data_IF_976662015217
#
_entry.id   IF_976662015217
#
_cell.length_a   1.000
_cell.length_b   1.000
_cell.length_c   1.000
_cell.angle_alpha   90.00
_cell.angle_beta   90.00
_cell.angle_gamma   90.00
#
_symmetry.space_group_name_H-M   'P 1'
#
loop_
_entity.id
_entity.type
_entity.pdbx_description
1 polymer ?
#
# COMPACT_ATOMS: atom_id res chain seq x y z
N UNK A 1 15.43 73.66 0.45
CA UNK A 1 14.73 72.75 0.37
C UNK A 1 14.75 72.33 1.48
N UNK A 2 13.50 72.78 2.62
CA UNK A 2 13.68 71.93 3.72
C UNK A 2 13.52 71.10 4.37
N UNK A 3 14.81 70.21 5.34
CA UNK A 3 14.29 68.86 5.77
C UNK A 3 13.90 68.38 6.19
N UNK A 4 12.28 69.44 6.32
CA UNK A 4 10.90 68.84 6.66
C UNK A 4 10.21 68.59 5.57
N UNK A 5 10.28 68.97 4.08
CA UNK A 5 9.51 68.85 3.13
C UNK A 5 10.28 67.66 2.30
N UNK A 6 11.60 67.50 2.67
CA UNK A 6 12.56 65.96 2.13
C UNK A 6 11.69 65.13 3.14
N UNK A 7 11.52 65.07 4.02
CA UNK A 7 10.75 63.83 5.16
C UNK A 7 9.39 63.89 4.62
N UNK A 8 8.43 64.33 4.34
CA UNK A 8 7.20 64.53 3.76
C UNK A 8 7.22 64.14 2.17
N UNK A 9 8.14 64.59 1.32
CA UNK A 9 8.17 63.62 0.04
C UNK A 9 8.76 62.38 0.28
N UNK A 10 9.62 61.75 0.81
CA UNK A 10 9.80 60.37 1.40
C UNK A 10 8.40 59.73 1.90
N UNK A 11 7.60 59.97 2.71
CA UNK A 11 6.19 59.61 3.32
C UNK A 11 5.30 59.22 2.22
N UNK A 12 4.85 60.44 1.41
CA UNK A 12 4.21 60.26 0.53
C UNK A 12 5.02 59.45 -0.71
N UNK A 13 5.94 59.14 -1.13
CA UNK A 13 6.18 57.88 -1.80
C UNK A 13 6.09 56.51 -1.13
N UNK A 14 6.40 56.17 -0.09
CA UNK A 14 6.31 55.40 0.78
C UNK A 14 5.14 55.00 0.99
N UNK A 15 3.63 55.88 1.17
CA UNK A 15 2.33 55.15 1.03
C UNK A 15 1.69 55.18 -0.46
N UNK A 16 2.66 55.75 -1.75
CA UNK A 16 2.05 55.38 -2.77
C UNK A 16 2.90 53.85 -3.21
N UNK A 17 4.24 53.05 -2.99
CA UNK A 17 4.84 52.29 -2.63
C UNK A 17 4.10 51.35 -1.97
N UNK A 18 3.51 51.56 -1.15
CA UNK A 18 2.23 50.28 -0.03
C UNK A 18 1.24 50.28 -0.84
N UNK A 19 0.67 51.12 -1.51
CA UNK A 19 -0.75 50.97 -2.13
C UNK A 19 -0.60 50.43 -3.25
N UNK A 20 0.91 50.45 -3.96
CA UNK A 20 0.88 49.80 -4.89
C UNK A 20 1.55 48.29 -5.11
N UNK A 21 2.05 47.91 -4.04
CA UNK A 21 2.06 46.17 -3.01
C UNK A 21 1.07 45.57 -3.06
N UNK A 22 -0.13 46.92 -2.12
CA UNK A 22 -1.24 46.02 -1.78
C UNK A 22 -2.30 45.83 -3.06
N UNK A 23 -2.27 46.83 -4.05
CA UNK A 23 -3.12 46.57 -5.13
C UNK A 23 -2.79 45.41 -6.20
N UNK A 24 -1.12 44.93 -6.44
CA UNK A 24 -0.63 43.81 -6.29
C UNK A 24 -0.84 42.68 -5.85
N UNK A 25 -1.01 42.40 -4.69
CA UNK A 25 -1.40 41.43 -4.05
C UNK A 25 -2.59 41.19 -3.64
N UNK A 26 -3.83 42.44 -4.26
CA UNK A 26 -5.06 41.99 -4.22
C UNK A 26 -5.68 41.46 -5.60
N UNK A 27 -4.26 41.47 -6.65
CA UNK A 27 -4.59 41.33 -7.85
C UNK A 27 -4.02 39.75 -8.33
N UNK A 28 -3.22 39.46 -7.23
CA UNK A 28 -2.39 38.00 -7.17
C UNK A 28 -3.64 36.99 -6.41
N UNK A 29 -4.61 37.57 -5.87
CA UNK A 29 -5.26 37.15 -4.77
C UNK A 29 -6.53 36.86 -5.99
N UNK A 30 -7.27 37.91 -6.63
CA UNK A 30 -7.82 37.44 -7.47
C UNK A 30 -7.55 36.71 -8.82
N UNK A 31 -6.14 36.34 -9.16
CA UNK A 31 -5.44 35.38 -10.22
C UNK A 31 -5.44 34.03 -9.74
N UNK A 32 -4.99 34.00 -8.31
CA UNK A 32 -5.62 32.76 -7.93
C UNK A 32 -7.02 32.26 -7.20
N UNK A 33 -7.47 31.55 -8.37
CA UNK A 33 -8.39 30.72 -7.59
C UNK A 33 -7.46 29.89 -6.54
N UNK A 34 -7.96 29.47 -5.34
CA UNK A 34 -7.86 28.90 -4.54
C UNK A 34 -7.66 27.35 -5.09
N UNK A 35 -6.80 26.85 -5.41
CA UNK A 35 -6.93 25.45 -5.84
C UNK A 35 -8.00 24.46 -5.05
N UNK A 36 -8.61 24.23 -5.26
CA UNK A 36 -8.99 23.24 -4.42
C UNK A 36 -8.22 23.03 -3.87
N UNK A 37 -8.13 23.40 -2.52
CA UNK A 37 -7.60 21.91 -1.58
C UNK A 37 -8.27 20.46 -1.85
N UNK A 38 -8.30 19.83 -2.59
CA UNK A 38 -8.81 18.33 -3.00
C UNK A 38 -7.91 17.54 -1.47
N UNK A 39 -8.22 17.62 -0.29
CA UNK A 39 -8.51 16.41 0.40
C UNK A 39 -9.01 15.05 -0.17
N UNK A 40 -8.28 14.85 -1.16
CA UNK A 40 -8.78 13.74 -1.98
C UNK A 40 -8.58 12.64 -0.65
N UNK A 41 -10.37 12.25 -0.22
CA UNK A 41 -10.29 11.17 0.65
C UNK A 41 -9.61 10.36 -0.42
N UNK A 42 -8.51 9.85 -0.35
CA UNK A 42 -8.15 8.14 -0.42
C UNK A 42 -8.82 6.99 -0.56
N UNK A 43 -9.75 6.12 -1.40
CA UNK A 43 -10.62 5.60 -0.77
C UNK A 43 -9.36 4.15 -0.38
N UNK A 44 -8.21 3.99 -0.42
CA UNK A 44 -7.64 2.84 -0.29
C UNK A 44 -7.67 1.65 -1.48
N UNK A 45 -7.82 1.95 -2.48
CA UNK A 45 -8.16 0.90 -3.66
C UNK A 45 -6.91 1.59 -4.96
N UNK A 46 -6.28 0.67 -5.24
CA UNK A 46 -5.17 0.89 -6.16
C UNK A 46 -5.99 0.28 -8.07
N UNK A 47 -5.63 1.80 -8.68
CA UNK A 47 -6.21 1.20 -9.62
C UNK A 47 -4.82 0.59 -10.90
N UNK A 48 -5.00 -0.61 -11.37
CA UNK A 48 -4.22 -0.60 -12.65
C UNK A 48 -4.51 -0.90 -13.53
N UNK A 49 -4.00 -0.77 -14.90
CA UNK A 49 -4.62 -1.52 -16.69
C UNK A 49 -4.36 -2.92 -16.36
N UNK A 50 -5.09 -3.78 -16.86
CA UNK A 50 -5.41 -5.11 -17.16
C UNK A 50 -3.70 -5.61 -18.38
N UNK A 51 -3.26 -4.66 -18.80
CA UNK A 51 -2.22 -4.96 -19.64
C UNK A 51 -0.90 -5.13 -18.86
N UNK A 52 -1.07 -3.98 -17.83
CA UNK A 52 0.02 -4.42 -17.15
C UNK A 52 0.01 -5.31 -15.52
N UNK A 53 -0.87 -5.98 -15.71
CA UNK A 53 -1.02 -6.88 -14.74
C UNK A 53 -0.01 -8.06 -14.35
N UNK A 54 0.45 -8.12 -15.18
CA UNK A 54 1.91 -9.04 -15.36
C UNK A 54 3.06 -8.49 -14.95
N UNK A 55 3.21 -7.18 -15.05
CA UNK A 55 3.94 -5.89 -14.56
C UNK A 55 3.98 -6.19 -13.07
N UNK A 56 2.60 -5.93 -12.54
CA UNK A 56 1.85 -5.79 -11.11
C UNK A 56 2.51 -6.75 -10.18
N UNK A 57 2.42 -8.68 -10.73
CA UNK A 57 3.10 -9.27 -10.22
C UNK A 57 4.65 -9.41 -10.83
N UNK A 58 5.20 -9.30 -11.09
CA UNK A 58 6.64 -9.37 -11.68
C UNK A 58 7.04 -8.17 -10.29
N UNK A 59 7.23 -6.98 -10.36
CA UNK A 59 7.25 -6.02 -9.44
C UNK A 59 6.94 -6.05 -8.16
N UNK A 60 6.10 -6.73 -7.72
CA UNK A 60 5.50 -6.55 -6.32
C UNK A 60 5.47 -8.33 -5.80
N UNK A 61 5.56 -9.06 -6.85
CA UNK A 61 6.04 -10.42 -5.98
C UNK A 61 7.55 -11.01 -6.50
N UNK A 62 7.82 -11.12 -7.67
CA UNK A 62 9.08 -11.64 -7.93
C UNK A 62 10.22 -11.12 -8.00
N UNK A 63 10.16 -9.71 -8.14
CA UNK A 63 11.50 -8.77 -8.03
C UNK A 63 11.84 -8.16 -6.39
N UNK A 64 10.77 -8.38 -5.75
CA UNK A 64 10.22 -7.88 -4.58
C UNK A 64 11.62 -8.27 -3.43
N UNK A 65 12.44 -7.64 -3.15
CA UNK A 65 13.60 -7.46 -1.97
C UNK A 65 12.77 -7.64 -0.81
N UNK A 66 13.38 -8.88 -0.10
CA UNK A 66 12.92 -8.64 1.51
C UNK A 66 13.56 -7.39 2.29
N UNK A 67 14.89 -7.07 2.22
CA UNK A 67 15.48 -5.68 2.49
C UNK A 67 15.09 -4.49 2.03
N UNK A 68 14.30 -3.45 3.02
CA UNK A 68 13.98 -2.21 2.88
C UNK A 68 12.60 -1.74 2.68
N UNK A 69 11.57 -3.03 2.91
CA UNK A 69 10.39 -2.85 2.55
C UNK A 69 9.86 -3.03 4.01
N UNK A 70 8.87 -2.39 4.18
CA UNK A 70 7.89 -2.38 5.86
C UNK A 70 7.19 -3.48 5.24
N UNK A 71 7.06 -4.47 6.65
CA UNK A 71 6.37 -5.64 6.44
C UNK A 71 5.02 -5.56 6.27
N UNK A 72 4.49 -6.35 5.26
CA UNK A 72 2.67 -6.58 5.22
C UNK A 72 2.37 -5.63 3.59
N UNK A 73 3.64 -4.90 2.96
CA UNK A 73 3.18 -4.02 2.26
C UNK A 73 2.59 -4.42 1.20
N UNK A 74 3.47 -5.46 0.80
CA UNK A 74 3.24 -6.09 -0.66
C UNK A 74 1.89 -6.71 -0.78
N UNK A 75 1.33 -7.34 0.79
CA UNK A 75 -0.15 -8.12 0.95
C UNK A 75 -0.90 -6.57 0.70
N UNK A 76 -0.69 -5.55 1.24
CA UNK A 76 -1.80 -4.50 1.11
C UNK A 76 -1.94 -3.68 -0.13
N UNK A 77 -0.85 -3.80 -0.60
CA UNK A 77 -1.02 -3.03 -2.26
C UNK A 77 -1.80 -4.00 -3.09
N UNK A 78 -1.42 -5.95 -2.97
CA UNK A 78 -2.56 -6.44 -3.75
C UNK A 78 -3.99 -6.22 -3.50
N UNK A 79 -3.80 -6.26 -1.95
CA UNK A 79 -5.38 -6.25 -1.48
C UNK A 79 -5.61 -4.83 -2.53
N UNK A 80 -5.30 -3.90 -2.03
CA UNK A 80 -6.10 -2.76 -2.51
C UNK A 80 -6.49 -2.77 -4.22
N UNK A 81 -5.65 -3.65 -5.06
CA UNK A 81 -5.84 -4.27 -6.47
C UNK A 81 -7.14 -4.69 -6.17
N UNK A 82 -7.03 -5.60 -5.36
CA UNK A 82 -8.15 -6.72 -5.37
C UNK A 82 -9.96 -5.81 -4.66
N UNK A 83 -9.92 -5.20 -3.72
CA UNK A 83 -10.76 -4.44 -3.91
C UNK A 83 -11.42 -3.51 -4.72
N UNK A 84 -9.77 -2.44 -5.68
CA UNK A 84 -10.48 -1.92 -6.60
C UNK A 84 -11.45 -3.05 -7.95
N UNK A 85 -10.78 -4.34 -8.22
CA UNK A 85 -11.65 -4.95 -9.40
C UNK A 85 -13.04 -5.36 -8.62
N UNK A 86 -12.96 -5.37 -7.65
CA UNK A 86 -14.50 -5.57 -6.82
C UNK A 86 -15.40 -4.63 -6.56
N UNK A 87 -14.51 -3.26 -6.61
CA UNK A 87 -15.44 -2.11 -6.72
C UNK A 87 -15.95 -1.62 -8.24
N UNK A 88 -15.19 -2.53 -9.19
CA UNK A 88 -15.41 -2.16 -10.35
C UNK A 88 -16.72 -3.39 -11.08
N UNK A 89 -16.74 -3.85 -9.97
CA UNK A 89 -17.63 -5.74 -10.21
C UNK A 89 -16.89 -6.11 -11.54
N UNK A 90 -16.24 -6.37 -11.60
CA UNK A 90 -15.23 -6.97 -12.38
C UNK A 90 -14.47 -8.12 -11.96
N UNK A 91 -15.53 -9.25 -12.20
CA UNK A 91 -15.16 -10.62 -11.83
C UNK A 91 -14.10 -11.17 -12.21
N UNK A 92 -13.93 -11.15 -13.91
CA UNK A 92 -12.70 -11.61 -14.93
C UNK A 92 -11.61 -11.06 -14.26
N UNK A 93 -11.25 -9.80 -13.72
CA UNK A 93 -10.57 -8.71 -13.46
C UNK A 93 -10.13 -9.69 -12.15
N UNK A 94 -10.60 -9.48 -10.92
CA UNK A 94 -10.62 -10.12 -10.06
C UNK A 94 -9.90 -11.50 -9.98
N UNK A 95 -10.74 -12.80 -10.81
CA UNK A 95 -10.33 -13.95 -10.97
C UNK A 95 -8.81 -14.27 -11.54
N UNK A 96 -8.50 -13.26 -12.33
CA UNK A 96 -7.12 -13.05 -12.90
C UNK A 96 -6.40 -12.66 -11.95
N UNK A 97 -6.78 -12.05 -11.20
CA UNK A 97 -5.34 -11.03 -10.42
C UNK A 97 -5.46 -12.21 -9.51
N UNK A 98 -6.08 -12.86 -8.47
CA UNK A 98 -5.83 -13.95 -7.53
C UNK A 98 -5.30 -14.58 -8.22
N UNK A 99 -5.66 -15.25 -9.25
CA UNK A 99 -4.77 -16.71 -9.85
C UNK A 99 -3.27 -16.14 -9.37
N UNK A 100 -3.27 -15.16 -10.94
CA UNK A 100 -1.70 -14.27 -11.05
C UNK A 100 -1.13 -14.03 -9.49
N UNK A 101 -1.51 -13.82 -8.28
CA UNK A 101 -0.78 -13.46 -6.94
C UNK A 101 -0.24 -15.13 -6.91
N UNK A 102 -1.65 -15.88 -6.49
CA UNK A 102 -1.10 -17.34 -6.15
C UNK A 102 -0.03 -17.98 -6.56
N UNK A 103 -0.33 -18.12 -7.72
CA UNK A 103 0.74 -18.78 -8.38
C UNK A 103 2.29 -17.34 -8.66
N UNK A 104 2.24 -16.18 -8.55
CA UNK A 104 3.44 -15.63 -8.33
C UNK A 104 4.06 -15.99 -7.22
N UNK A 105 3.47 -16.23 -5.71
CA UNK A 105 3.70 -16.55 -4.58
C UNK A 105 4.35 -18.32 -4.55
N UNK A 106 3.43 -18.89 -5.02
CA UNK A 106 3.97 -20.58 -5.21
C UNK A 106 5.25 -20.42 -6.22
N UNK A 107 6.09 -19.08 -7.18
CA UNK A 107 6.90 -19.40 -7.85
C UNK A 107 7.78 -18.72 -6.62
N UNK A 108 8.06 -17.87 -6.50
CA UNK A 108 9.12 -17.40 -5.72
C UNK A 108 9.80 -18.15 -4.74
N UNK A 109 8.73 -18.90 -3.83
CA UNK A 109 8.59 -19.97 -3.25
C UNK A 109 9.34 -20.99 -3.55
N UNK A 110 9.06 -21.67 -4.60
CA UNK A 110 9.67 -22.70 -5.34
C UNK A 110 10.95 -22.47 -5.42
N UNK A 111 11.52 -21.10 -6.41
CA UNK A 111 12.36 -20.64 -6.68
C UNK A 111 13.39 -20.52 -5.90
N UNK A 112 13.00 -20.53 -4.40
CA UNK A 112 13.48 -20.06 -3.30
C UNK A 112 13.63 -21.03 -2.09
N UNK A 113 13.89 -21.76 -2.27
CA UNK A 113 13.33 -23.10 -0.91
C UNK A 113 14.02 -23.06 0.46
N UNK A 114 15.49 -22.56 -0.06
CA UNK A 114 16.35 -22.51 1.13
C UNK A 114 16.64 -21.20 2.00
N UNK A 115 16.20 -20.03 0.94
CA UNK A 115 16.03 -18.62 1.75
C UNK A 115 15.38 -18.47 3.02
N UNK A 116 15.80 -18.45 3.78
CA UNK A 116 15.18 -18.45 5.45
C UNK A 116 14.68 -17.08 5.00
N UNK A 117 15.69 -15.84 4.31
CA UNK A 117 14.86 -14.29 4.34
C UNK A 117 13.57 -14.43 3.81
N UNK A 118 13.65 -15.06 2.53
CA UNK A 118 12.58 -14.61 1.72
C UNK A 118 11.34 -15.83 1.88
N UNK A 119 11.84 -17.04 2.30
CA UNK A 119 9.95 -17.57 2.90
C UNK A 119 10.11 -17.13 4.07
N UNK A 120 10.35 -16.26 5.19
CA UNK A 120 9.88 -15.91 6.24
C UNK A 120 9.12 -14.61 6.05
N UNK A 121 9.57 -13.80 5.16
CA UNK A 121 8.94 -12.55 4.32
C UNK A 121 7.72 -13.03 3.41
N UNK A 122 7.73 -13.94 2.40
CA UNK A 122 6.72 -14.07 2.21
C UNK A 122 5.46 -15.09 2.62
N UNK A 123 6.06 -15.77 4.01
CA UNK A 123 5.23 -16.44 4.70
C UNK A 123 4.52 -14.99 5.56
N UNK A 124 5.25 -14.04 6.09
CA UNK A 124 4.45 -13.01 6.63
C UNK A 124 3.24 -12.53 5.74
N UNK A 125 3.84 -12.21 4.17
CA UNK A 125 2.92 -11.61 3.56
C UNK A 125 1.73 -12.47 3.15
N UNK A 126 1.66 -13.73 2.86
CA UNK A 126 0.75 -14.33 2.58
C UNK A 126 -0.26 -14.56 3.35
N UNK A 127 0.21 -14.83 5.10
CA UNK A 127 -0.39 -14.59 6.07
C UNK A 127 -1.21 -13.24 6.20
N UNK A 128 -0.57 -12.10 6.16
CA UNK A 128 -1.42 -10.45 6.11
C UNK A 128 -2.30 -10.67 4.70
N UNK A 129 -2.22 -11.25 3.72
CA UNK A 129 -3.29 -11.21 2.62
C UNK A 129 -4.10 -12.04 3.17
N UNK A 130 -4.29 -13.02 3.53
CA UNK A 130 -5.35 -13.42 4.36
C UNK A 130 -5.65 -13.00 5.62
N UNK A 131 -5.31 -12.37 6.11
CA UNK A 131 -6.18 -11.64 7.53
C UNK A 131 -6.42 -10.02 6.44
N UNK A 132 -6.28 -9.64 5.28
CA UNK A 132 -7.32 -8.94 4.81
C UNK A 132 -7.83 -8.68 4.11
N UNK A 133 -8.18 -9.98 3.61
CA UNK A 133 -9.02 -10.48 3.16
C UNK A 133 -10.22 -11.26 3.80
N UNK A 134 -10.11 -11.84 5.36
CA UNK A 134 -11.03 -11.74 6.27
C UNK A 134 -11.71 -10.64 6.41
N UNK A 135 -10.46 -9.61 7.32
CA UNK A 135 -10.69 -8.23 7.82
C UNK A 135 -11.58 -7.76 7.15
N UNK A 136 -11.51 -7.71 5.87
CA UNK A 136 -12.54 -6.72 4.95
C UNK A 136 -13.50 -7.38 3.99
N UNK A 137 -14.08 -8.62 4.74
CA UNK A 137 -14.65 -9.45 4.04
C UNK A 137 -16.15 -9.35 4.05
N UNK A 138 -16.68 -8.36 4.76
CA UNK A 138 -17.82 -7.69 5.36
C UNK A 138 -18.61 -8.79 6.63
N UNK A 139 -18.04 -10.09 6.65
CA UNK A 139 -18.16 -10.72 7.98
C UNK A 139 -18.68 -10.52 8.77
N UNK A 140 -19.58 -10.11 9.75
CA UNK A 140 -19.18 -9.40 11.76
C UNK A 140 -18.30 -10.04 12.46
N UNK A 141 -18.08 -11.63 12.16
CA UNK A 141 -16.73 -12.01 13.24
C UNK A 141 -15.50 -11.60 12.90
N UNK A 142 -15.23 -11.07 11.60
CA UNK A 142 -13.66 -10.53 11.18
C UNK A 142 -13.56 -9.22 11.09
N UNK A 143 -14.74 -8.27 11.35
CA UNK A 143 -15.03 -7.08 11.77
C UNK A 143 -15.09 -6.22 13.70
N UNK A 144 -14.62 -6.92 14.38
CA UNK A 144 -15.01 -7.00 15.00
C UNK A 144 -14.04 -5.40 15.98
N UNK A 145 -12.71 -5.99 15.46
CA UNK A 145 -11.74 -4.91 16.11
C UNK A 145 -11.41 -3.97 15.03
N UNK A 146 -12.21 -3.47 14.05
CA UNK A 146 -12.60 -2.39 12.67
C UNK A 146 -12.74 -1.17 13.17
N UNK A 147 -12.25 -0.19 12.72
CA UNK A 147 -12.67 0.86 12.87
C UNK A 147 -13.76 1.36 12.20
N UNK A 148 -14.63 2.40 12.53
CA UNK A 148 -15.77 2.76 11.36
C UNK A 148 -15.25 3.05 9.94
N UNK A 149 -14.00 3.30 9.66
CA UNK A 149 -13.43 3.24 8.27
C UNK A 149 -12.90 2.23 7.82
N UNK A 150 -12.58 1.78 8.39
CA UNK A 150 -12.14 0.40 7.88
C UNK A 150 -13.11 -0.47 7.63
N UNK A 151 -14.56 -0.93 7.55
CA UNK A 151 -15.56 -1.12 7.92
C UNK A 151 -16.48 -0.99 6.25
N UNK A 152 -15.60 0.64 5.65
CA UNK A 152 -16.10 1.33 4.62
C UNK A 152 -15.10 0.70 3.50
N UNK A 153 -14.55 -0.24 4.24
CA UNK A 153 -13.26 -0.63 3.32
C UNK A 153 -13.66 -2.12 2.71
N UNK A 154 -14.75 -2.65 3.13
CA UNK A 154 -14.73 -4.33 2.93
C UNK A 154 -15.32 -4.16 1.55
N UNK A 155 -14.98 -5.54 1.32
CA UNK A 155 -15.50 -5.80 -0.39
C UNK A 155 -17.08 -6.00 -0.39
N UNK A 156 -17.83 -5.53 -1.17
CA UNK A 156 -19.18 -5.46 -1.88
C UNK A 156 -19.65 -6.40 -2.40
N UNK A 157 -19.06 -7.10 -3.40
CA UNK A 157 -19.67 -7.76 -4.81
C UNK A 157 -19.31 -9.72 -4.47
N UNK A 158 -18.00 -9.39 -4.66
CA UNK A 158 -17.86 -11.14 -4.68
C UNK A 158 -17.26 -11.94 -3.09
N UNK A 159 -18.07 -12.98 -3.01
CA UNK A 159 -17.09 -13.28 -2.11
C UNK A 159 -16.11 -14.37 -2.10
N UNK A 160 -15.11 -14.21 -1.47
CA UNK A 160 -13.58 -14.76 -1.84
C UNK A 160 -13.25 -15.89 -0.30
N UNK A 161 -13.90 -16.47 0.02
CA UNK A 161 -14.28 -17.78 0.92
C UNK A 161 -12.75 -18.76 0.57
N UNK A 162 -13.47 -19.02 -1.04
CA UNK A 162 -12.42 -20.09 -1.49
C UNK A 162 -10.85 -20.15 -1.78
N UNK A 163 -11.04 -18.47 -1.85
CA UNK A 163 -9.30 -18.08 -1.80
C UNK A 163 -8.66 -17.49 -0.89
N UNK A 164 -9.82 -17.61 0.36
CA UNK A 164 -8.74 -17.68 1.51
C UNK A 164 -8.32 -19.04 1.80
N UNK A 165 -9.32 -20.10 1.67
CA UNK A 165 -8.93 -21.72 2.16
C UNK A 165 -7.43 -21.70 1.30
N UNK A 166 -7.25 -20.98 -0.48
CA UNK A 166 -6.08 -21.59 -0.87
C UNK A 166 -5.21 -20.65 -0.49
N UNK A 167 -5.31 -19.66 0.17
CA UNK A 167 -3.92 -18.71 0.59
C UNK A 167 -3.76 -19.38 2.26
N UNK A 168 -4.31 -20.00 3.04
CA UNK A 168 -4.24 -20.59 3.94
C UNK A 168 -3.34 -21.55 4.02
N UNK A 169 -4.07 -22.65 2.53
CA UNK A 169 -2.90 -24.03 2.56
C UNK A 169 -1.33 -23.48 2.05
N UNK A 170 -1.24 -22.26 1.46
CA UNK A 170 -0.40 -22.02 1.04
C UNK A 170 0.25 -21.53 1.76
N UNK A 171 -0.02 -20.85 3.06
CA UNK A 171 0.85 -20.20 3.97
C UNK A 171 1.38 -20.92 4.70
N UNK A 172 0.54 -22.63 5.17
CA UNK A 172 0.90 -24.02 6.00
C UNK A 172 1.99 -24.23 4.82
N UNK A 173 2.11 -24.43 3.75
CA UNK A 173 3.31 -24.66 2.71
C UNK A 173 4.28 -24.20 2.99
N UNK A 174 4.08 -23.03 2.91
CA UNK A 174 5.51 -21.85 3.07
C UNK A 174 6.09 -22.01 4.57
N UNK A 175 5.43 -21.97 5.58
CA UNK A 175 5.45 -22.57 7.10
C UNK A 175 6.30 -23.69 6.85
N UNK A 176 5.98 -25.07 6.76
CA UNK A 176 6.70 -26.17 6.46
C UNK A 176 8.02 -25.87 6.07
N UNK A 177 8.16 -25.07 5.42
CA UNK A 177 9.16 -24.92 4.53
C UNK A 177 10.07 -24.39 5.07
N UNK A 178 9.90 -23.06 5.60
CA UNK A 178 10.27 -21.95 6.63
C UNK A 178 11.03 -22.93 7.53
N UNK A 179 10.42 -23.75 8.16
CA UNK A 179 10.84 -24.71 9.69
C UNK A 179 11.48 -25.99 9.24
N UNK A 180 11.45 -26.33 7.90
CA UNK A 180 12.39 -27.04 7.48
C UNK A 180 13.66 -26.79 7.15
N UNK A 181 13.95 -25.14 6.96
CA UNK A 181 15.46 -24.82 6.65
C UNK A 181 16.11 -24.22 7.87
N UNK A 182 15.07 -23.70 8.86
CA UNK A 182 15.36 -23.76 10.51
C UNK A 182 15.90 -24.74 11.04
N UNK A 183 15.13 -25.91 10.84
CA UNK A 183 16.01 -27.13 11.66
C UNK A 183 17.49 -27.07 10.95
N UNK A 184 17.53 -27.29 9.38
CA UNK A 184 18.87 -27.39 9.01
C UNK A 184 19.65 -26.72 9.20
N UNK A 185 18.97 -25.90 9.64
CA UNK A 185 20.50 -24.42 10.00
C UNK A 185 20.75 -24.23 11.62
N UNK A 186 19.78 -25.11 12.65
CA UNK A 186 20.01 -24.97 14.06
C UNK A 186 20.45 -26.59 14.84
N UNK A 187 20.36 -27.33 13.80
CA UNK A 187 20.33 -28.84 14.20
C UNK A 187 21.97 -29.31 14.39
N UNK A 188 22.78 -28.42 13.52
CA UNK A 188 24.32 -28.55 13.32
C UNK A 188 24.99 -27.50 14.78
N UNK A 189 23.86 -26.67 14.80
CA UNK A 189 24.66 -25.51 16.11
C UNK A 189 24.41 -26.32 17.29
N UNK A 190 23.36 -26.84 17.57
CA UNK A 190 23.18 -27.58 19.06
C UNK A 190 23.84 -28.84 19.30
N UNK A 191 23.72 -29.74 18.07
CA UNK A 191 24.74 -31.23 18.23
C UNK A 191 26.25 -30.75 18.29
N UNK A 192 26.83 -29.56 18.64
CA UNK A 192 28.05 -29.08 18.52
C UNK A 192 28.42 -28.69 20.10
N UNK A 193 27.32 -28.00 20.72
CA UNK A 193 27.35 -28.03 22.37
C UNK A 193 27.59 -29.45 23.42
N UNK A 194 27.52 -30.59 22.74
CA UNK A 194 26.99 -31.49 23.57
C UNK A 194 28.32 -32.51 23.19
N UNK A 195 29.38 -32.85 22.21
CA UNK A 195 30.31 -32.73 21.66
C UNK A 195 31.64 -32.33 23.00
#
# INVERSE_FOLDING_TARGET
MDFEEQLDMKDRLIRKLQNQMKSLQTSEEANQTPAPTITNEYLGMLEYKREDEAKLIQYVILDLKPRGVVVSMAAHLLFMCVRHADYLNDGAKLKSLMNAIISGVKKVITDHQEDFELLSFWLSNTYHMLSCLKQYSGEEEFMKQNTPRQNKNCLQNFDLSEHRQIFCDLAIRIYHQFISVMEKTLIPMIGRFLS
#
